data_IF_997437569664
#
_entry.id   IF_997437569664
#
_cell.length_a   1.000
_cell.length_b   1.000
_cell.length_c   1.000
_cell.angle_alpha   90.00
_cell.angle_beta   90.00
_cell.angle_gamma   90.00
#
_symmetry.space_group_name_H-M   'P 1'
#
loop_
_entity.id
_entity.type
_entity.pdbx_description
1 polymer ?
#
# COMPACT_ATOMS: atom_id res chain seq x y z
N UNK A 1 -11.88 -12.83 26.33
CA UNK A 1 -12.01 -13.47 24.91
C UNK A 1 -11.75 -12.78 24.31
N UNK A 2 -10.38 -12.51 23.60
CA UNK A 2 -9.60 -12.06 23.12
C UNK A 2 -9.12 -11.99 21.47
N UNK A 3 -8.81 -11.19 20.81
CA UNK A 3 -8.90 -11.05 19.59
C UNK A 3 -8.33 -12.15 18.57
N UNK A 4 -7.59 -12.93 19.26
CA UNK A 4 -7.11 -14.44 18.24
C UNK A 4 -8.16 -15.28 17.58
N UNK A 5 -9.45 -14.95 18.09
CA UNK A 5 -10.07 -15.77 18.12
C UNK A 5 -10.79 -15.55 16.62
N UNK A 6 -11.10 -14.50 15.98
CA UNK A 6 -11.66 -13.77 14.91
C UNK A 6 -10.47 -13.96 13.84
N UNK A 7 -9.01 -13.47 13.99
CA UNK A 7 -8.11 -14.13 13.41
C UNK A 7 -8.00 -15.28 13.17
N UNK A 8 -7.82 -15.89 13.89
CA UNK A 8 -7.70 -17.61 12.96
C UNK A 8 -9.09 -17.75 12.48
N UNK A 9 -10.49 -17.32 12.27
CA UNK A 9 -11.62 -17.61 12.05
C UNK A 9 -11.66 -17.20 10.83
N UNK A 10 -11.11 -15.66 10.41
CA UNK A 10 -11.20 -15.03 9.03
C UNK A 10 -9.86 -15.92 8.27
N UNK A 11 -9.11 -16.23 8.83
CA UNK A 11 -7.70 -16.69 7.99
C UNK A 11 -8.26 -18.03 7.99
N UNK A 12 -8.62 -18.73 9.19
CA UNK A 12 -9.06 -20.31 7.93
C UNK A 12 -10.74 -20.27 7.33
N UNK A 13 -11.70 -19.28 7.20
CA UNK A 13 -12.79 -19.40 6.46
C UNK A 13 -12.06 -18.78 5.02
N UNK A 14 -10.73 -18.01 5.07
CA UNK A 14 -10.45 -17.18 3.60
C UNK A 14 -9.35 -18.08 3.56
N UNK A 15 -8.66 -18.84 4.01
CA UNK A 15 -7.35 -19.91 3.77
C UNK A 15 -7.71 -21.26 4.60
N UNK A 16 -8.39 -22.28 4.27
CA UNK A 16 -8.68 -23.25 5.19
C UNK A 16 -6.94 -24.25 4.44
N UNK A 17 -6.27 -24.18 5.15
CA UNK A 17 -5.01 -25.49 5.26
C UNK A 17 -4.78 -25.73 3.57
N UNK A 18 -4.19 -25.60 2.62
CA UNK A 18 -3.25 -25.94 1.34
C UNK A 18 -2.28 -26.84 2.16
N UNK A 19 -3.23 -28.55 1.34
CA UNK A 19 -1.87 -29.34 1.51
C UNK A 19 -1.27 -29.23 0.67
N UNK A 20 0.55 -29.14 1.00
CA UNK A 20 1.49 -28.90 0.41
C UNK A 20 1.68 -29.43 -1.13
N UNK A 21 2.25 -28.66 -1.70
CA UNK A 21 2.85 -29.10 -3.16
C UNK A 21 4.05 -28.48 -3.08
N UNK A 22 4.59 -29.63 -2.48
CA UNK A 22 6.68 -29.82 -2.15
C UNK A 22 7.33 -29.31 -3.69
N UNK A 23 6.53 -30.11 -4.70
CA UNK A 23 6.98 -29.89 -6.26
C UNK A 23 6.73 -28.19 -6.81
N UNK A 24 6.12 -26.98 -5.89
CA UNK A 24 6.64 -25.80 -6.33
C UNK A 24 7.19 -24.99 -5.72
N UNK A 25 7.63 -25.37 -4.43
CA UNK A 25 9.12 -24.74 -3.49
C UNK A 25 10.33 -25.26 -4.79
N UNK A 26 10.11 -25.99 -5.84
CA UNK A 26 11.90 -26.31 -6.13
C UNK A 26 11.87 -25.78 -7.27
N UNK A 27 10.60 -25.40 -7.70
CA UNK A 27 10.62 -24.63 -9.18
C UNK A 27 10.75 -22.87 -9.11
N UNK A 28 10.70 -22.89 -7.67
CA UNK A 28 10.99 -20.96 -7.54
C UNK A 28 12.08 -20.92 -7.09
N UNK A 29 12.58 -22.08 -6.28
CA UNK A 29 14.88 -21.91 -5.78
C UNK A 29 15.66 -21.90 -7.40
N UNK A 30 15.00 -22.62 -8.48
CA UNK A 30 15.74 -22.84 -9.16
C UNK A 30 15.45 -21.22 -10.28
N UNK A 31 14.73 -20.67 -10.32
CA UNK A 31 14.62 -19.08 -10.66
C UNK A 31 15.24 -18.54 -9.56
N UNK A 32 15.33 -18.41 -8.68
CA UNK A 32 16.13 -17.81 -7.51
C UNK A 32 17.83 -17.98 -7.68
N UNK A 33 17.83 -19.06 -7.83
CA UNK A 33 19.36 -19.94 -8.12
C UNK A 33 20.02 -18.52 -9.69
N UNK A 34 19.21 -18.89 -10.62
CA UNK A 34 19.77 -18.28 -12.15
C UNK A 34 20.11 -16.82 -11.51
N UNK A 35 18.72 -15.84 -10.94
CA UNK A 35 19.42 -14.35 -10.92
C UNK A 35 20.53 -14.13 -10.13
N UNK A 36 21.64 -15.33 -9.33
CA UNK A 36 22.81 -14.74 -8.80
C UNK A 36 23.65 -14.38 -9.53
N UNK A 37 23.91 -14.84 -10.79
CA UNK A 37 25.59 -15.24 -11.17
C UNK A 37 25.68 -14.26 -12.88
N UNK A 38 24.73 -12.70 -12.31
CA UNK A 38 25.37 -11.36 -12.96
C UNK A 38 25.13 -10.10 -12.66
N UNK A 39 26.44 -9.49 -12.40
CA UNK A 39 26.84 -7.90 -12.55
C UNK A 39 26.14 -7.60 -10.91
N UNK A 40 27.14 -6.77 -10.32
CA UNK A 40 26.94 -5.90 -9.22
C UNK A 40 27.29 -4.27 -9.94
N UNK A 41 25.66 -4.23 -9.69
CA UNK A 41 25.87 -2.67 -10.01
C UNK A 41 24.17 -2.38 -10.54
N UNK A 42 23.39 -3.28 -10.90
CA UNK A 42 21.94 -2.58 -11.13
C UNK A 42 21.24 -1.87 -10.00
N UNK A 43 20.93 -1.16 -10.48
CA UNK A 43 19.64 -0.25 -9.50
C UNK A 43 17.87 -1.28 -9.36
N UNK A 44 17.67 -1.75 -8.02
CA UNK A 44 16.92 -2.38 -7.45
C UNK A 44 15.41 -2.04 -8.61
N UNK A 45 15.13 -3.60 -9.18
CA UNK A 45 13.80 -3.16 -9.54
C UNK A 45 12.54 -4.46 -9.53
N UNK A 46 11.33 -4.09 -9.46
CA UNK A 46 10.82 -5.47 -9.65
C UNK A 46 10.97 -5.88 -10.86
N UNK A 47 10.52 -7.10 -10.54
CA UNK A 47 9.70 -7.97 -11.71
C UNK A 47 8.76 -7.40 -12.99
N UNK A 48 8.60 -7.93 -14.17
CA UNK A 48 7.76 -6.77 -15.01
C UNK A 48 6.61 -7.91 -14.79
N UNK A 49 6.29 -8.90 -14.24
CA UNK A 49 5.08 -9.81 -14.08
C UNK A 49 5.36 -10.54 -12.59
N UNK A 50 4.18 -10.50 -12.04
CA UNK A 50 2.49 -10.45 -12.47
C UNK A 50 2.39 -8.73 -12.25
N UNK A 51 1.57 -8.47 -13.28
CA UNK A 51 0.80 -6.81 -13.29
C UNK A 51 -0.44 -7.13 -12.41
N UNK A 52 -0.90 -5.81 -11.85
CA UNK A 52 -1.89 -5.61 -11.01
C UNK A 52 -3.01 -6.52 -11.57
N UNK A 53 -3.54 -6.55 -13.03
CA UNK A 53 -4.57 -7.16 -13.86
C UNK A 53 -4.21 -9.00 -13.34
N UNK A 54 -2.58 -9.49 -13.68
CA UNK A 54 -2.59 -10.78 -13.36
C UNK A 54 -3.03 -11.05 -11.67
N UNK A 55 -2.44 -10.53 -10.97
CA UNK A 55 -2.69 -10.86 -9.70
C UNK A 55 -4.50 -10.68 -9.21
N UNK A 56 -5.52 -9.72 -9.74
CA UNK A 56 -6.86 -9.63 -9.82
C UNK A 56 -7.07 -10.80 -10.82
N UNK A 57 -7.09 -11.17 -11.47
CA UNK A 57 -7.12 -12.88 -12.64
C UNK A 57 -6.91 -13.98 -10.93
N UNK A 58 -5.93 -13.86 -10.62
CA UNK A 58 -5.14 -15.25 -9.41
C UNK A 58 -5.96 -15.03 -8.57
N UNK A 59 -6.51 -14.12 -7.93
CA UNK A 59 -7.22 -13.78 -6.80
C UNK A 59 -8.70 -14.13 -7.14
N UNK A 60 -9.26 -13.27 -7.89
CA UNK A 60 -10.30 -13.94 -8.80
C UNK A 60 -10.77 -15.18 -8.46
N UNK A 61 -9.94 -16.12 -9.85
CA UNK A 61 -9.55 -17.52 -9.81
C UNK A 61 -10.03 -18.38 -8.75
N UNK A 62 -8.57 -18.26 -7.48
CA UNK A 62 -8.55 -18.77 -6.43
C UNK A 62 -9.75 -18.58 -5.77
N UNK A 63 -10.49 -17.83 -5.18
CA UNK A 63 -11.81 -17.01 -4.54
C UNK A 63 -12.81 -17.73 -5.29
N UNK A 64 -12.87 -17.64 -6.85
CA UNK A 64 -13.94 -18.51 -7.54
C UNK A 64 -14.14 -20.40 -7.44
N UNK A 65 -12.98 -20.89 -7.00
CA UNK A 65 -12.76 -22.25 -7.15
C UNK A 65 -13.02 -22.85 -5.52
N UNK A 66 -13.22 -21.57 -4.88
CA UNK A 66 -13.49 -22.18 -3.06
C UNK A 66 -14.67 -21.54 -2.97
N UNK A 67 -15.67 -20.56 -3.56
CA UNK A 67 -16.81 -20.54 -3.29
C UNK A 67 -17.51 -19.41 -2.53
N UNK A 68 -16.14 -18.88 -2.37
CA UNK A 68 -16.02 -17.93 -1.40
C UNK A 68 -16.21 -16.00 -1.58
N UNK A 69 -16.61 -15.86 -2.77
CA UNK A 69 -17.19 -14.76 -3.49
C UNK A 69 -18.26 -14.34 -2.49
N UNK A 70 -18.93 -15.17 -1.77
CA UNK A 70 -20.11 -14.19 -0.64
C UNK A 70 -19.72 -13.70 0.62
N UNK A 71 -17.98 -13.93 0.87
CA UNK A 71 -17.32 -13.58 2.10
C UNK A 71 -16.25 -12.32 1.76
N UNK A 72 -16.24 -12.02 0.25
CA UNK A 72 -15.65 -11.02 -0.38
C UNK A 72 -16.32 -9.40 -0.37
N UNK A 73 -16.78 -9.10 0.49
CA UNK A 73 -17.60 -7.53 0.35
C UNK A 73 -16.12 -6.72 0.62
N UNK A 74 -17.02 -5.48 0.28
CA UNK A 74 -15.77 -4.16 0.51
C UNK A 74 -15.51 -4.14 1.70
N UNK A 75 -16.56 -4.62 2.79
CA UNK A 75 -16.07 -3.98 3.81
C UNK A 75 -15.39 -5.30 4.63
N UNK A 76 -15.48 -6.52 4.33
CA UNK A 76 -14.91 -7.32 4.97
C UNK A 76 -13.16 -7.22 4.33
N UNK A 77 -13.03 -6.88 2.50
CA UNK A 77 -11.55 -7.17 2.43
C UNK A 77 -11.05 -5.74 3.24
N UNK A 78 -12.02 -4.65 3.01
CA UNK A 78 -10.91 -3.71 4.13
C UNK A 78 -10.39 -3.90 5.30
N UNK A 79 -11.36 -4.43 5.94
CA UNK A 79 -11.04 -5.32 7.54
C UNK A 79 -9.77 -6.52 7.33
N UNK A 80 -9.87 -7.03 6.36
CA UNK A 80 -8.53 -7.85 6.00
C UNK A 80 -7.79 -6.96 6.18
N UNK A 81 -7.43 -6.32 4.70
CA UNK A 81 -6.52 -5.39 4.12
C UNK A 81 -5.55 -4.31 5.64
N UNK A 82 -7.04 -3.96 6.80
CA UNK A 82 -6.09 -3.30 7.91
C UNK A 82 -5.56 -4.43 8.98
N UNK A 83 -6.04 -5.63 8.82
CA UNK A 83 -5.19 -6.40 9.53
C UNK A 83 -3.37 -6.98 8.91
N UNK A 84 -3.54 -7.25 7.76
CA UNK A 84 -2.30 -7.32 7.42
C UNK A 84 -1.26 -5.73 7.32
N UNK A 85 -1.71 -4.71 6.81
CA UNK A 85 -1.01 -3.45 7.34
C UNK A 85 -0.51 -3.69 9.00
N UNK A 86 -1.62 -4.32 10.14
CA UNK A 86 -0.77 -4.37 11.61
C UNK A 86 0.25 -5.36 11.39
N UNK A 87 -0.05 -6.37 10.36
CA UNK A 87 1.02 -7.38 10.98
C UNK A 87 2.11 -6.93 10.27
N UNK A 88 1.80 -6.28 8.86
CA UNK A 88 3.23 -5.23 8.40
C UNK A 88 4.45 -4.53 9.27
N UNK A 89 2.67 -3.86 10.48
CA UNK A 89 3.49 -2.84 11.16
C UNK A 89 4.51 -3.87 12.68
N UNK A 90 4.07 -5.20 12.86
CA UNK A 90 4.31 -5.50 13.63
C UNK A 90 6.03 -5.90 13.74
N UNK A 91 6.04 -6.39 12.33
CA UNK A 91 7.89 -6.33 11.77
C UNK A 91 8.67 -5.35 12.38
N UNK A 92 8.14 -3.89 12.31
CA UNK A 92 9.01 -2.72 12.62
C UNK A 92 8.70 -2.57 13.87
N UNK A 93 8.08 -2.90 14.28
CA UNK A 93 7.74 -1.68 15.77
C UNK A 93 8.24 -1.90 16.59
N UNK A 94 9.71 -2.69 17.12
CA UNK A 94 10.91 -2.69 17.71
C UNK A 94 12.18 -2.30 17.13
N UNK A 95 12.06 -2.29 15.91
CA UNK A 95 12.92 -1.63 15.36
C UNK A 95 13.40 0.24 15.57
N UNK A 96 14.86 -0.16 16.21
CA UNK A 96 15.68 1.64 16.75
C UNK A 96 15.45 2.09 14.81
N UNK A 97 16.63 1.52 14.16
CA UNK A 97 16.23 2.16 12.67
C UNK A 97 16.10 0.76 11.44
N UNK A 98 15.78 1.34 10.52
CA UNK A 98 15.24 0.51 9.08
C UNK A 98 15.89 1.15 7.85
N UNK A 99 17.58 1.26 8.14
CA UNK A 99 18.01 1.52 6.62
C UNK A 99 17.52 1.07 5.17
N UNK A 100 17.53 1.81 4.13
CA UNK A 100 17.41 1.17 3.10
C UNK A 100 18.21 -0.02 2.96
N UNK A 101 17.47 -0.95 2.14
CA UNK A 101 17.99 -2.54 1.66
C UNK A 101 18.30 -3.40 3.13
N UNK A 102 17.91 -2.63 4.59
CA UNK A 102 17.66 -3.37 5.11
C UNK A 102 18.86 -4.45 6.02
N UNK A 103 20.00 -4.27 5.76
CA UNK A 103 20.95 -5.22 6.18
C UNK A 103 21.34 -5.76 7.41
N UNK A 104 20.74 -5.73 8.28
CA UNK A 104 20.43 -6.03 9.48
C UNK A 104 19.44 -7.33 9.62
N UNK A 105 18.07 -7.46 8.21
CA UNK A 105 17.50 -8.40 8.62
C UNK A 105 18.04 -9.47 8.18
N UNK A 106 18.01 -11.10 9.03
CA UNK A 106 17.85 -12.55 8.50
C UNK A 106 16.58 -12.98 7.51
N UNK A 107 17.04 -13.83 6.54
CA UNK A 107 16.04 -14.16 5.50
C UNK A 107 15.10 -14.57 6.34
N UNK A 108 14.47 -15.26 7.24
CA UNK A 108 13.48 -15.23 7.76
C UNK A 108 12.36 -14.26 7.90
N UNK A 109 13.10 -13.33 8.47
CA UNK A 109 12.63 -11.63 8.63
C UNK A 109 12.37 -10.77 7.40
N UNK A 110 12.87 -11.16 6.03
CA UNK A 110 12.53 -10.56 4.62
C UNK A 110 11.51 -11.13 4.55
N UNK A 111 11.38 -12.53 4.40
CA UNK A 111 10.68 -13.26 3.94
C UNK A 111 9.15 -13.02 4.28
N UNK A 112 9.02 -13.15 6.15
CA UNK A 112 8.06 -12.20 6.75
C UNK A 112 7.51 -11.10 6.12
N UNK A 113 8.55 -10.04 6.00
CA UNK A 113 8.22 -8.78 5.24
C UNK A 113 7.65 -8.53 3.75
N UNK A 114 8.31 -9.74 2.68
CA UNK A 114 7.35 -10.25 1.87
C UNK A 114 6.24 -10.76 1.61
N UNK A 115 6.02 -11.61 2.58
CA UNK A 115 4.75 -12.19 2.97
C UNK A 115 3.64 -11.02 3.08
N UNK A 116 3.70 -9.97 4.28
CA UNK A 116 2.90 -8.90 4.72
C UNK A 116 2.90 -8.65 3.66
N UNK A 117 3.83 -7.55 2.96
CA UNK A 117 3.86 -6.68 2.08
C UNK A 117 2.87 -7.16 0.40
N UNK A 118 2.76 -8.40 0.44
CA UNK A 118 2.30 -9.32 -0.73
C UNK A 118 0.26 -9.45 -0.18
N UNK A 119 0.56 -9.46 1.10
CA UNK A 119 -0.80 -9.96 1.66
C UNK A 119 -1.81 -8.29 1.24
N UNK A 120 -0.74 -7.36 2.07
CA UNK A 120 -1.43 -6.10 1.96
C UNK A 120 -2.22 -5.38 0.34
N UNK A 121 -1.21 -5.82 -0.83
CA UNK A 121 -1.14 -5.96 -2.27
C UNK A 121 -2.47 -6.67 -2.63
N UNK A 122 -2.56 -7.84 -2.32
CA UNK A 122 -3.61 -8.79 -2.46
C UNK A 122 -5.03 -8.36 -2.02
N UNK A 123 -5.17 -8.09 -1.12
CA UNK A 123 -6.34 -7.29 -0.50
C UNK A 123 -6.70 -6.06 -1.06
N UNK A 124 -6.04 -5.41 -1.21
CA UNK A 124 -5.79 -4.29 -1.98
C UNK A 124 -6.57 -4.13 -2.98
N UNK A 125 -6.38 -5.03 -4.34
CA UNK A 125 -6.43 -5.56 -5.47
C UNK A 125 -7.75 -5.86 -5.79
N UNK A 126 -8.08 -7.36 -4.18
CA UNK A 126 -9.46 -7.45 -4.70
C UNK A 126 -10.52 -6.65 -4.03
N UNK A 127 -10.15 -5.72 -2.94
CA UNK A 127 -11.05 -4.61 -2.84
C UNK A 127 -11.30 -3.67 -4.35
N UNK A 128 -10.27 -3.15 -4.30
CA UNK A 128 -10.66 -2.57 -6.23
C UNK A 128 -11.68 -3.06 -6.46
N UNK A 129 -11.30 -4.52 -7.15
CA UNK A 129 -11.94 -5.68 -7.87
C UNK A 129 -13.35 -5.25 -7.40
N UNK A 130 -13.58 -5.52 -5.94
CA UNK A 130 -15.36 -5.63 -5.51
C UNK A 130 -15.60 -3.83 -5.83
N UNK A 131 -15.20 -3.02 -5.92
CA UNK A 131 -15.65 -1.79 -5.91
C UNK A 131 -15.35 -1.49 -7.11
N UNK A 132 -15.16 -2.01 -7.90
CA UNK A 132 -15.09 -2.12 -9.65
C UNK A 132 -14.28 -0.44 -10.19
N UNK A 133 -13.12 -0.19 -9.49
CA UNK A 133 -12.03 1.02 -8.94
C UNK A 133 -10.96 0.11 -9.92
N UNK A 134 -10.21 0.53 -11.40
CA UNK A 134 -9.43 0.29 -12.23
C UNK A 134 -8.31 1.27 -11.10
N UNK A 135 -7.60 -0.03 -10.79
CA UNK A 135 -6.57 0.61 -9.89
C UNK A 135 -5.17 1.56 -10.16
N UNK A 136 -4.18 0.85 -11.09
CA UNK A 136 -3.53 1.24 -12.33
C UNK A 136 -3.92 2.44 -12.55
N UNK A 137 -5.13 2.67 -13.14
CA UNK A 137 -5.47 4.04 -13.38
C UNK A 137 -5.32 5.38 -12.26
N UNK A 138 -6.06 4.76 -11.62
CA UNK A 138 -6.86 5.76 -10.40
C UNK A 138 -5.63 5.81 -9.62
N UNK A 139 -4.43 5.39 -9.33
CA UNK A 139 -2.77 5.35 -9.14
C UNK A 139 -2.33 6.61 -9.69
N UNK A 140 -2.13 6.60 -10.93
CA UNK A 140 -1.13 7.64 -12.47
C UNK A 140 -2.28 8.46 -12.06
N UNK A 141 -3.47 8.98 -11.93
CA UNK A 141 -4.32 10.18 -11.60
C UNK A 141 -3.79 10.50 -10.22
N UNK A 142 -3.87 9.86 -9.02
CA UNK A 142 -3.45 10.20 -8.08
C UNK A 142 -1.68 11.19 -7.89
N UNK A 143 -0.85 10.09 -8.76
CA UNK A 143 0.13 10.89 -9.06
C UNK A 143 0.52 11.96 -9.16
N UNK A 144 -0.04 12.24 -10.39
CA UNK A 144 -0.08 13.29 -11.09
C UNK A 144 -1.01 14.17 -10.93
N UNK A 145 -2.21 14.30 -9.51
CA UNK A 145 -2.82 15.18 -8.36
C UNK A 145 -1.65 15.66 -7.78
N UNK A 146 -0.31 14.74 -7.26
CA UNK A 146 0.69 14.45 -6.11
C UNK A 146 1.09 15.40 -6.27
N UNK A 147 1.91 15.81 -7.76
CA UNK A 147 2.79 16.10 -8.38
C UNK A 147 2.39 18.20 -8.64
N UNK A 148 1.03 18.11 -8.87
CA UNK A 148 0.47 19.56 -8.57
C UNK A 148 0.16 20.14 -7.26
N UNK A 149 -0.50 19.33 -6.43
CA UNK A 149 -0.24 19.53 -4.70
C UNK A 149 1.38 20.25 -4.39
N UNK A 150 2.42 19.57 -4.59
CA UNK A 150 3.67 19.64 -4.28
C UNK A 150 4.81 19.60 -5.44
N UNK A 151 4.80 21.16 -6.07
CA UNK A 151 5.92 21.26 -6.99
C UNK A 151 7.12 21.08 -6.36
N UNK A 152 8.07 20.39 -7.28
CA UNK A 152 9.39 19.94 -6.90
C UNK A 152 9.70 21.29 -6.15
N UNK A 153 10.06 22.72 -7.16
CA UNK A 153 10.72 23.64 -7.10
C UNK A 153 10.18 24.57 -5.43
N UNK A 154 8.96 23.84 -4.69
CA UNK A 154 8.71 24.66 -3.46
C UNK A 154 8.62 23.75 -2.54
N UNK A 155 9.28 22.36 -2.47
CA UNK A 155 9.50 21.51 -1.78
C UNK A 155 10.43 20.30 -1.88
N UNK A 156 11.33 21.27 -2.60
CA UNK A 156 12.35 20.46 -2.45
C UNK A 156 13.54 20.13 -1.11
N UNK A 157 13.64 19.08 -0.69
CA UNK A 157 14.44 19.29 0.82
C UNK A 157 13.20 19.86 2.06
N UNK A 158 11.56 19.80 1.99
CA UNK A 158 11.18 20.43 2.99
C UNK A 158 9.88 19.30 2.43
N UNK A 159 9.58 19.08 4.09
CA UNK A 159 8.25 17.78 4.71
C UNK A 159 7.39 18.86 4.81
N UNK A 160 7.33 20.62 4.91
CA UNK A 160 6.22 21.27 5.40
C UNK A 160 4.85 21.56 4.87
N UNK A 161 3.72 21.18 5.10
CA UNK A 161 2.44 21.37 5.01
C UNK A 161 2.22 22.70 3.60
N UNK A 162 1.43 22.47 2.72
CA UNK A 162 1.07 23.53 1.76
C UNK A 162 -0.23 24.65 2.67
N UNK A 163 -0.23 24.83 3.43
CA UNK A 163 -0.83 25.35 3.97
C UNK A 163 -0.06 26.62 4.33
N UNK A 164 0.96 26.62 4.27
CA UNK A 164 2.04 27.32 5.23
C UNK A 164 2.41 28.17 3.90
N UNK A 165 2.29 27.55 2.59
CA UNK A 165 2.96 28.45 1.08
C UNK A 165 2.09 29.67 0.34
N UNK A 166 0.33 29.29 1.29
CA UNK A 166 -0.39 30.41 0.38
C UNK A 166 -0.50 31.45 1.55
N UNK A 167 0.25 31.80 2.57
CA UNK A 167 0.28 32.76 3.43
C UNK A 167 1.56 34.11 3.02
N UNK A 168 2.51 33.24 1.71
CA UNK A 168 3.53 33.90 1.21
C UNK A 168 3.00 34.95 0.04
N UNK A 169 1.66 34.54 -0.22
CA UNK A 169 1.20 35.53 -1.52
C UNK A 169 0.30 36.29 -1.04
N UNK A 170 -0.56 36.06 0.33
CA UNK A 170 -1.58 37.18 0.65
C UNK A 170 -0.65 38.37 1.51
N UNK A 171 0.41 38.41 1.12
CA UNK A 171 1.42 39.74 2.04
C UNK A 171 1.47 41.22 1.68
N UNK A 172 1.57 40.85 -0.06
CA UNK A 172 2.09 41.60 -1.24
C UNK A 172 0.57 41.93 -2.20
N UNK A 173 -0.43 42.22 -1.44
CA UNK A 173 -1.54 43.17 -2.21
C UNK A 173 -2.28 43.81 -1.63
N UNK A 174 -2.22 45.43 -1.60
CA UNK A 174 -3.75 45.84 -1.78
C UNK A 174 -4.39 46.04 -0.20
N UNK A 175 -4.59 47.57 0.31
CA UNK A 175 -5.49 48.12 0.80
C UNK A 175 -6.93 47.90 0.31
N UNK A 176 -7.77 47.69 1.44
CA UNK A 176 -9.32 48.83 1.30
C UNK A 176 -10.52 47.62 1.36
N UNK A 177 -11.07 47.80 2.47
CA UNK A 177 -12.44 48.43 2.43
C UNK A 177 -13.57 46.86 2.40
N UNK A 178 -14.38 46.17 3.07
CA UNK A 178 -15.74 45.58 3.71
C UNK A 178 -16.51 44.85 2.42
N UNK A 179 -17.06 43.88 3.06
CA UNK A 179 -18.66 43.37 2.49
C UNK A 179 -18.53 42.06 2.78
N UNK A 180 -20.06 42.04 3.86
CA UNK A 180 -21.02 40.96 4.35
C UNK A 180 -20.33 39.31 4.21
N UNK A 181 -21.01 38.76 5.74
CA UNK A 181 -20.92 37.39 6.29
C UNK A 181 -21.80 36.32 5.59
N UNK A 182 -22.26 36.18 4.35
CA UNK A 182 -23.09 35.57 3.38
C UNK A 182 -22.59 34.24 2.53
N UNK A 183 -21.87 33.71 2.26
CA UNK A 183 -21.62 32.47 2.07
C UNK A 183 -20.21 31.11 1.97
N UNK A 184 -20.59 30.13 2.80
CA UNK A 184 -19.44 29.70 3.38
C UNK A 184 -19.22 28.43 1.83
N UNK A 185 -18.48 27.74 1.59
CA UNK A 185 -18.12 26.61 0.82
C UNK A 185 -17.72 25.21 1.82
N UNK A 186 -18.57 24.28 1.97
CA UNK A 186 -18.05 22.90 2.46
C UNK A 186 -17.19 22.85 1.97
N UNK A 187 -15.77 22.34 2.61
CA UNK A 187 -15.04 21.70 2.33
C UNK A 187 -14.41 20.11 3.13
N UNK A 188 -15.07 19.23 2.63
CA UNK A 188 -14.56 18.10 3.12
C UNK A 188 -13.06 18.09 3.52
N UNK A 189 -13.17 17.44 4.56
CA UNK A 189 -11.47 17.53 5.36
C UNK A 189 -11.21 16.18 4.58
N UNK A 190 -10.25 16.15 3.30
CA UNK A 190 -9.33 15.52 2.63
C UNK A 190 -8.23 15.12 3.32
N UNK A 191 -7.92 14.37 4.48
CA UNK A 191 -7.06 13.40 4.80
C UNK A 191 -5.57 13.84 4.54
N UNK A 192 -4.64 14.48 4.63
CA UNK A 192 -3.67 14.64 4.64
C UNK A 192 -2.82 14.05 4.26
N UNK A 193 -2.39 13.49 2.79
CA UNK A 193 -1.33 12.65 2.30
C UNK A 193 0.05 13.01 3.04
N UNK A 194 0.17 13.52 3.81
CA UNK A 194 1.72 14.04 4.45
C UNK A 194 2.13 13.00 5.47
N UNK A 195 1.54 11.75 5.61
CA UNK A 195 2.62 10.69 6.15
C UNK A 195 3.51 9.91 4.91
N UNK A 196 3.53 10.46 4.07
CA UNK A 196 4.57 9.94 2.97
C UNK A 196 5.79 10.46 2.76
N UNK A 197 6.08 11.76 3.56
CA UNK A 197 6.80 12.27 4.16
C UNK A 197 7.36 13.26 5.09
N UNK A 198 6.97 12.25 6.38
CA UNK A 198 7.71 12.92 7.74
C UNK A 198 7.89 11.86 8.53
N UNK A 199 9.32 11.54 8.19
CA UNK A 199 10.42 10.84 8.97
C UNK A 199 11.41 11.59 8.67
#
# INVERSE_FOLDING_TARGET
MKAHSYRDFLRQALFPSASSPKAKEEEMDEVLVRNRNGNSAEAFQFSAEPTLEDIRRLQSGFTAERGWGKYHQPRNLLLALVGEVGELAELFQWREEAPEGLPGWTAPEREALSDELSDVLIYLVALADKCRVDLPSAALRKIEKNRLKYPAERVYGSSKKYTEYEKQQDGAAGNGWSGDPRQGPSSAQTGSLLWLFSF
#
